data_IF_248140395079
#
_entry.id   IF_248140395079
#
_cell.length_a   1.000
_cell.length_b   1.000
_cell.length_c   1.000
_cell.angle_alpha   90.00
_cell.angle_beta   90.00
_cell.angle_gamma   90.00
#
_symmetry.space_group_name_H-M   'P 1'
#
loop_
_entity.id
_entity.type
_entity.pdbx_description
1 polymer ?
#
# COMPACT_ATOMS: atom_id res chain seq x y z
N UNK A 1 -9.95 9.92 14.26
CA UNK A 1 -10.48 8.64 15.20
C UNK A 1 -10.88 7.60 14.33
N UNK A 2 -10.20 6.53 14.66
CA UNK A 2 -10.22 5.14 13.80
C UNK A 2 -11.45 4.55 13.87
N UNK A 3 -12.11 4.38 12.56
CA UNK A 3 -13.61 3.57 12.41
C UNK A 3 -13.12 2.40 12.23
N UNK A 4 -14.18 1.54 13.10
CA UNK A 4 -13.74 0.06 12.95
C UNK A 4 -14.47 -0.58 11.45
N UNK A 5 -13.99 -1.26 10.58
CA UNK A 5 -14.46 -1.92 9.02
C UNK A 5 -14.19 -0.74 8.49
N UNK A 6 -13.36 0.75 8.68
CA UNK A 6 -13.18 1.45 7.58
C UNK A 6 -12.32 1.01 6.78
N UNK A 7 -12.36 2.23 5.52
CA UNK A 7 -10.86 1.64 4.49
C UNK A 7 -9.79 2.90 4.66
N UNK A 8 -8.78 2.66 4.96
CA UNK A 8 -7.75 3.16 4.93
C UNK A 8 -6.28 3.26 3.88
N UNK A 9 -6.02 4.54 3.32
CA UNK A 9 -4.73 4.83 2.35
C UNK A 9 -3.56 5.02 3.87
N UNK A 10 -2.61 4.14 3.76
CA UNK A 10 -1.53 4.21 4.89
C UNK A 10 -0.15 4.15 4.47
N UNK A 11 0.71 5.22 5.21
CA UNK A 11 2.12 5.08 4.53
C UNK A 11 2.73 5.61 5.81
N UNK A 12 4.11 4.72 5.45
CA UNK A 12 5.11 4.93 6.67
C UNK A 12 6.73 4.95 5.79
N UNK A 13 7.58 5.84 6.62
CA UNK A 13 8.75 6.69 5.43
C UNK A 13 9.80 6.13 6.29
N UNK A 14 11.00 5.96 5.75
CA UNK A 14 12.24 5.88 6.39
C UNK A 14 12.66 7.39 7.25
N UNK A 15 13.58 7.51 8.28
CA UNK A 15 13.80 8.71 8.41
C UNK A 15 14.63 9.46 7.67
N UNK A 16 14.44 11.02 7.64
CA UNK A 16 15.03 11.65 6.64
C UNK A 16 15.22 11.26 5.37
N UNK A 17 13.88 10.75 4.85
CA UNK A 17 14.05 9.80 4.30
C UNK A 17 14.75 8.80 3.52
N UNK A 18 15.93 8.66 4.41
CA UNK A 18 16.24 7.11 3.84
C UNK A 18 15.82 5.97 3.89
N UNK A 19 17.16 5.48 2.92
CA UNK A 19 16.48 4.12 2.15
C UNK A 19 16.46 3.08 3.32
N UNK A 20 14.90 2.19 3.46
CA UNK A 20 14.65 1.30 4.52
C UNK A 20 14.55 0.25 3.87
N UNK A 21 14.31 0.04 2.44
CA UNK A 21 14.30 -1.41 1.86
C UNK A 21 15.47 -1.52 0.58
N UNK A 22 15.79 -3.02 0.48
CA UNK A 22 16.80 -3.85 -0.25
C UNK A 22 15.42 -4.61 -1.08
N UNK A 23 15.21 -5.07 -1.86
CA UNK A 23 14.55 -6.62 -1.90
C UNK A 23 14.18 -7.57 -1.38
N UNK A 24 15.32 -7.74 -0.92
CA UNK A 24 15.26 -8.98 0.33
C UNK A 24 14.15 -8.47 1.29
N UNK A 25 14.28 -6.68 1.85
CA UNK A 25 13.40 -6.13 2.49
C UNK A 25 11.99 -6.00 2.49
N UNK A 26 12.22 -5.70 1.32
CA UNK A 26 10.86 -5.67 0.94
C UNK A 26 9.84 -7.29 1.25
N UNK A 27 10.59 -8.16 0.42
CA UNK A 27 9.83 -9.36 0.31
C UNK A 27 9.59 -9.89 2.13
N UNK A 28 10.28 -9.54 2.83
CA UNK A 28 10.09 -9.87 4.17
C UNK A 28 8.81 -8.86 4.33
N UNK A 29 9.05 -7.58 4.21
CA UNK A 29 7.98 -6.68 4.62
C UNK A 29 6.46 -7.42 3.29
N UNK A 30 6.20 -7.96 2.97
CA UNK A 30 5.41 -8.66 2.04
C UNK A 30 4.72 -9.27 2.92
N UNK A 31 5.78 -10.38 3.56
CA UNK A 31 5.20 -11.34 4.50
C UNK A 31 4.57 -11.23 5.44
N UNK A 32 5.41 -10.41 6.26
CA UNK A 32 4.95 -9.38 7.87
C UNK A 32 3.77 -8.95 7.68
N UNK A 33 3.89 -8.36 6.41
CA UNK A 33 2.09 -7.59 6.24
C UNK A 33 1.24 -8.71 6.30
N UNK A 34 1.21 -9.64 5.89
CA UNK A 34 0.33 -10.94 5.34
C UNK A 34 -0.13 -11.31 6.98
N UNK A 35 1.14 -11.86 7.88
CA UNK A 35 0.99 -12.24 8.86
C UNK A 35 -0.12 -11.48 9.84
N UNK A 36 0.28 -10.42 9.90
CA UNK A 36 -0.43 -9.09 10.67
C UNK A 36 -1.96 -8.70 10.12
N UNK A 37 -2.02 -8.59 8.54
CA UNK A 37 -3.46 -8.84 8.26
C UNK A 37 -4.49 -9.77 8.37
N UNK A 38 -3.74 -11.12 9.46
CA UNK A 38 -4.45 -12.26 9.39
C UNK A 38 -4.89 -11.45 10.91
N UNK A 39 -3.62 -11.93 11.56
CA UNK A 39 -3.70 -11.47 13.43
C UNK A 39 -4.69 -10.28 13.52
N UNK A 40 -4.92 -9.27 12.69
CA UNK A 40 -5.65 -7.78 13.13
C UNK A 40 -6.85 -7.75 12.19
N UNK A 41 -6.82 -8.43 11.38
CA UNK A 41 -8.00 -9.13 10.27
C UNK A 41 -8.57 -7.52 9.60
N UNK A 42 -6.89 -7.30 9.05
CA UNK A 42 -6.62 -6.39 8.01
C UNK A 42 -6.97 -7.28 6.23
N UNK A 43 -7.74 -6.93 5.89
CA UNK A 43 -8.04 -6.53 4.34
C UNK A 43 -7.30 -5.84 3.39
N UNK A 44 -6.18 -5.95 2.97
CA UNK A 44 -5.44 -5.58 2.26
C UNK A 44 -5.60 -5.56 0.37
N UNK A 45 -6.01 -4.47 0.39
CA UNK A 45 -6.39 -3.90 -1.30
C UNK A 45 -5.74 -3.79 -1.92
N UNK A 46 -4.21 -2.96 -1.80
CA UNK A 46 -3.42 -2.78 -3.07
C UNK A 46 -2.37 -2.18 -1.60
N UNK A 47 -0.90 -2.28 -2.24
CA UNK A 47 0.33 -1.55 -1.79
C UNK A 47 1.27 -1.63 -3.10
N UNK A 48 2.44 -0.75 -2.60
CA UNK A 48 3.67 -0.43 -2.82
C UNK A 48 4.29 -0.36 -1.55
N UNK A 49 5.87 -0.53 -1.83
CA UNK A 49 6.92 -0.89 -1.55
C UNK A 49 8.17 0.03 -2.19
N UNK A 50 8.57 1.05 -1.76
CA UNK A 50 9.80 1.91 -2.54
C UNK A 50 10.62 1.41 -1.80
N UNK A 51 11.99 2.48 -1.99
CA UNK A 51 13.11 2.07 -1.22
C UNK A 51 13.55 3.03 -0.32
N UNK A 52 12.52 4.16 -0.13
CA UNK A 52 12.85 4.57 1.67
C UNK A 52 10.93 4.63 2.04
N UNK A 53 9.90 4.31 1.74
CA UNK A 53 8.49 4.13 2.28
C UNK A 53 7.56 3.37 1.75
N UNK A 54 6.32 3.14 2.07
CA UNK A 54 5.73 2.32 1.54
C UNK A 54 3.68 2.79 1.71
N UNK A 55 2.81 2.18 0.90
CA UNK A 55 1.66 2.65 0.89
C UNK A 55 1.43 1.50 0.95
N UNK A 56 -0.38 1.37 1.54
CA UNK A 56 -0.90 0.29 1.78
C UNK A 56 -3.00 0.91 2.02
N UNK A 57 -3.33 0.01 0.98
CA UNK A 57 -5.02 0.64 1.23
C UNK A 57 -5.71 -0.13 1.24
N UNK A 58 -6.28 -0.36 3.02
CA UNK A 58 -6.57 -1.51 3.57
C UNK A 58 -7.74 -1.20 4.32
N UNK A 59 -8.54 -1.68 4.53
CA UNK A 59 -9.59 -2.21 5.32
C UNK A 59 -9.52 -2.99 6.71
N UNK A 60 -9.73 -2.26 7.67
CA UNK A 60 -9.55 -2.53 9.17
C UNK A 60 -10.25 -3.26 9.79
N UNK A 61 -10.52 -4.43 10.58
CA UNK A 61 -10.98 -5.16 11.23
C UNK A 61 -11.51 -4.60 12.57
N UNK A 62 -12.04 -5.32 13.70
CA UNK A 62 -12.40 -4.46 14.92
C UNK A 62 -11.16 -4.42 15.64
N UNK A 63 -9.63 -5.02 15.59
CA UNK A 63 -8.74 -4.32 16.83
C UNK A 63 -7.66 -3.44 16.18
N UNK A 64 -8.26 -2.77 14.69
CA UNK A 64 -7.81 -1.49 14.85
C UNK A 64 -6.73 -1.08 13.96
N UNK A 65 -6.06 0.00 13.66
CA UNK A 65 -4.90 0.44 12.66
C UNK A 65 -3.55 0.37 13.37
N UNK A 66 -3.85 1.39 14.62
CA UNK A 66 -2.66 1.24 15.96
C UNK A 66 -1.60 0.70 15.98
N UNK A 67 -2.27 -0.62 16.38
CA UNK A 67 -1.45 -2.15 16.89
C UNK A 67 -0.63 -2.37 15.79
N UNK A 68 -1.77 -2.53 14.73
CA UNK A 68 -0.43 -3.70 13.85
C UNK A 68 0.14 -3.19 13.53
N UNK A 69 0.08 -1.72 12.90
CA UNK A 69 0.81 -0.67 11.87
C UNK A 69 2.58 -0.34 12.86
N UNK A 70 2.09 -0.28 14.20
CA UNK A 70 3.07 -0.41 15.37
C UNK A 70 4.14 -1.82 15.29
N UNK A 71 3.24 -2.94 15.02
CA UNK A 71 3.98 -4.53 15.01
C UNK A 71 4.45 -4.56 13.68
N UNK A 72 4.51 -3.93 12.57
CA UNK A 72 4.57 -3.71 11.03
C UNK A 72 5.84 -3.11 11.05
N UNK A 73 5.29 -1.84 11.92
CA UNK A 73 6.77 -1.18 11.64
C UNK A 73 7.88 -1.87 12.48
N UNK A 74 7.59 -1.59 13.51
CA UNK A 74 8.74 -2.25 14.66
C UNK A 74 9.43 -3.76 13.63
N UNK A 75 8.89 -4.44 13.38
CA UNK A 75 9.65 -5.69 12.54
C UNK A 75 10.43 -5.00 11.61
N UNK A 76 9.71 -3.97 10.38
CA UNK A 76 10.65 -3.20 9.52
C UNK A 76 11.63 -2.94 10.09
N UNK A 77 11.69 -1.99 11.12
CA UNK A 77 12.82 -0.82 11.98
C UNK A 77 13.73 -2.24 12.31
N UNK A 78 13.70 -3.26 12.39
CA UNK A 78 14.82 -4.06 13.13
C UNK A 78 15.49 -4.59 11.99
N UNK A 79 14.78 -4.94 10.96
CA UNK A 79 15.07 -5.62 9.87
C UNK A 79 16.02 -4.87 8.80
N UNK A 80 15.57 -3.62 9.18
CA UNK A 80 16.14 -2.49 8.12
C UNK A 80 17.51 -2.14 8.54
N UNK A 81 17.86 -2.04 10.22
CA UNK A 81 18.57 -1.71 11.24
C UNK A 81 19.73 -2.84 10.97
N UNK A 82 19.27 -4.22 11.11
CA UNK A 82 19.85 -5.35 10.70
C UNK A 82 20.59 -5.06 9.44
N UNK A 83 20.01 -4.92 8.55
CA UNK A 83 20.58 -5.04 7.10
C UNK A 83 21.81 -4.23 6.79
N UNK A 84 21.21 -2.53 7.09
CA UNK A 84 22.09 -1.36 7.13
C UNK A 84 22.84 -1.02 7.51
N UNK A 85 23.11 -2.34 9.02
CA UNK A 85 24.33 -1.93 9.78
C UNK A 85 23.87 -0.34 10.87
N UNK A 86 22.72 -0.32 11.06
CA UNK A 86 22.34 1.02 11.38
C UNK A 86 21.37 0.81 13.07
N UNK A 87 21.71 1.94 14.41
CA UNK A 87 21.59 1.64 15.27
C UNK A 87 20.29 3.09 15.56
N UNK A 88 19.44 3.03 16.21
CA UNK A 88 18.56 3.95 16.23
C UNK A 88 16.93 3.56 15.25
N UNK A 89 16.48 5.03 15.18
CA UNK A 89 15.10 5.21 14.79
C UNK A 89 15.32 5.04 13.07
N UNK A 90 15.06 3.83 12.56
CA UNK A 90 15.10 4.10 10.98
C UNK A 90 13.58 4.63 10.58
N UNK A 91 12.57 4.11 10.57
CA UNK A 91 11.38 4.95 10.58
C UNK A 91 11.27 6.11 11.34
N UNK A 92 10.90 7.32 10.69
CA UNK A 92 10.64 8.47 10.96
C UNK A 92 9.53 8.68 12.06
N UNK A 93 8.40 9.16 11.64
CA UNK A 93 7.34 9.80 12.82
C UNK A 93 6.57 8.70 12.71
N UNK A 94 5.38 8.60 13.52
CA UNK A 94 4.67 7.92 13.14
C UNK A 94 3.68 7.79 11.75
N UNK A 95 2.94 6.47 11.35
CA UNK A 95 2.48 6.36 10.04
C UNK A 95 1.60 7.16 9.89
N UNK A 96 1.25 7.89 8.51
CA UNK A 96 -0.05 8.45 8.42
C UNK A 96 -0.46 7.63 7.72
N UNK A 97 -1.67 8.04 8.23
CA UNK A 97 -3.18 7.53 7.48
C UNK A 97 -4.79 8.71 7.20
N UNK A 98 -5.07 7.99 6.38
CA UNK A 98 -6.74 8.99 5.86
C UNK A 98 -7.38 8.03 6.09
N UNK A 99 -8.79 8.33 6.23
CA UNK A 99 -9.76 6.88 6.46
C UNK A 99 -10.41 7.59 4.20
N UNK A 100 -10.83 6.64 4.02
CA UNK A 100 -11.37 6.34 2.82
C UNK A 100 -12.82 6.85 3.32
N UNK A 101 -13.59 7.91 3.02
CA UNK A 101 -15.30 8.10 3.09
C UNK A 101 -15.81 7.90 1.74
N UNK A 102 -15.34 7.75 0.65
CA UNK A 102 -16.38 8.46 -0.44
C UNK A 102 -15.21 7.35 -1.89
N UNK A 103 -16.40 7.04 -3.38
CA UNK A 103 -15.72 6.21 -4.13
C UNK A 103 -14.29 6.78 -4.44
N UNK A 104 -14.55 8.04 -4.65
CA UNK A 104 -13.64 9.15 -5.36
C UNK A 104 -12.03 9.31 -4.63
N UNK A 105 -12.26 8.95 -3.44
CA UNK A 105 -10.81 8.84 -2.54
C UNK A 105 -10.19 7.07 -2.41
N UNK A 106 -11.66 6.50 -2.69
CA UNK A 106 -10.53 4.86 -2.90
C UNK A 106 -10.12 4.67 -4.13
N UNK A 107 -10.87 5.47 -5.54
CA UNK A 107 -10.38 5.23 -6.73
C UNK A 107 -8.54 6.18 -7.22
N UNK A 108 -8.54 7.17 -6.23
CA UNK A 108 -7.54 7.88 -6.19
C UNK A 108 -6.53 7.41 -4.87
N UNK A 109 -6.83 6.81 -3.88
CA UNK A 109 -5.73 5.86 -3.23
C UNK A 109 -5.34 4.79 -3.90
N UNK A 110 -6.38 4.20 -4.75
CA UNK A 110 -5.96 2.94 -5.74
C UNK A 110 -4.55 2.94 -6.73
N UNK A 111 -4.95 4.90 -7.15
CA UNK A 111 -4.17 4.95 -8.41
C UNK A 111 -3.04 5.73 -7.63
N UNK A 112 -2.93 6.28 -6.90
CA UNK A 112 -2.03 7.17 -6.28
C UNK A 112 -0.74 6.13 -5.84
N UNK A 113 -1.19 5.07 -4.77
CA UNK A 113 -0.39 4.08 -4.24
C UNK A 113 0.18 2.78 -5.43
N UNK A 114 -0.72 2.37 -6.48
CA UNK A 114 -0.44 1.56 -7.62
C UNK A 114 0.47 2.29 -8.52
N UNK A 115 0.60 3.69 -8.87
CA UNK A 115 1.44 4.21 -9.67
C UNK A 115 2.48 4.83 -8.86
N UNK A 116 2.96 4.71 -7.60
CA UNK A 116 3.93 5.26 -6.91
C UNK A 116 5.05 5.03 -7.53
N UNK A 117 5.58 3.95 -7.85
CA UNK A 117 7.16 2.99 -8.34
C UNK A 117 7.19 3.57 -9.67
N UNK A 118 6.60 3.50 -10.47
CA UNK A 118 6.84 4.80 -12.25
C UNK A 118 6.73 6.08 -11.69
N UNK A 119 6.30 6.79 -10.63
CA UNK A 119 6.92 7.76 -10.66
C UNK A 119 7.51 8.42 -9.78
N UNK A 120 8.26 7.56 -9.06
CA UNK A 120 9.91 6.93 -8.09
C UNK A 120 10.35 6.76 -9.53
N UNK A 121 10.23 6.76 -10.87
CA UNK A 121 11.32 6.04 -11.85
C UNK A 121 11.42 4.72 -11.90
N UNK A 122 10.45 3.61 -11.43
CA UNK A 122 10.50 2.79 -11.20
C UNK A 122 9.45 2.08 -12.55
N UNK A 123 10.49 1.75 -13.65
CA UNK A 123 9.09 1.38 -14.77
C UNK A 123 8.46 2.75 -15.53
N UNK A 124 7.50 2.50 -16.26
CA UNK A 124 6.41 3.57 -16.56
C UNK A 124 5.05 3.23 -16.40
N UNK A 125 4.84 2.52 -15.93
CA UNK A 125 3.44 1.65 -15.82
C UNK A 125 3.25 0.86 -14.33
N UNK A 126 2.44 0.60 -13.81
CA UNK A 126 2.74 -0.27 -12.37
C UNK A 126 3.04 -1.64 -12.47
N UNK A 127 2.44 -1.89 -13.90
CA UNK A 127 3.06 -3.42 -14.36
C UNK A 127 4.55 -3.36 -14.99
N UNK A 128 5.42 -2.39 -14.59
CA UNK A 128 6.35 -2.96 -14.84
C UNK A 128 7.49 -2.63 -13.31
N UNK A 129 6.65 -3.04 -12.37
CA UNK A 129 7.18 -3.27 -10.95
C UNK A 129 6.46 -4.28 -10.30
N UNK A 130 7.89 -5.19 -9.79
CA UNK A 130 7.46 -5.96 -8.45
C UNK A 130 6.95 -5.46 -7.71
N UNK A 131 7.22 -4.42 -6.98
CA UNK A 131 7.25 -3.36 -5.82
C UNK A 131 5.74 -2.71 -5.76
N UNK A 132 4.33 -3.52 -6.61
CA UNK A 132 3.09 -3.41 -6.37
C UNK A 132 2.90 -4.39 -6.49
N UNK A 133 1.06 -4.05 -5.55
CA UNK A 133 0.10 -5.25 -5.56
C UNK A 133 -0.43 -5.24 -7.01
N UNK A 134 -0.19 -4.32 -8.17
CA UNK A 134 -0.66 -4.38 -9.60
C UNK A 134 -0.79 -5.67 -10.16
N UNK A 135 0.30 -6.02 -10.23
CA UNK A 135 0.68 -7.54 -11.08
C UNK A 135 -0.27 -8.61 -10.72
N UNK A 136 0.03 -8.68 -9.40
CA UNK A 136 -0.38 -9.73 -8.13
C UNK A 136 -2.17 -9.76 -8.34
N UNK A 137 -2.85 -8.59 -8.32
CA UNK A 137 -4.06 -8.03 -8.89
C UNK A 137 -4.58 -8.45 -10.12
N UNK A 138 -3.81 -8.57 -11.29
CA UNK A 138 -4.34 -9.16 -12.51
C UNK A 138 -3.99 -10.45 -13.12
N UNK A 139 -2.89 -11.07 -11.99
CA UNK A 139 -2.72 -12.34 -11.87
C UNK A 139 -1.61 -12.48 -12.95
N UNK A 140 -0.60 -11.37 -12.95
CA UNK A 140 0.52 -11.18 -13.56
C UNK A 140 1.55 -12.02 -12.67
N UNK A 141 1.58 -11.79 -11.18
CA UNK A 141 2.91 -12.48 -10.41
C UNK A 141 1.80 -13.52 -9.47
N UNK A 142 2.28 -13.85 -8.52
CA UNK A 142 1.84 -15.01 -7.00
C UNK A 142 1.24 -14.30 -6.73
N UNK A 143 -0.14 -14.42 -5.69
CA UNK A 143 -0.60 -13.24 -5.27
C UNK A 143 0.05 -13.32 -3.34
N UNK A 144 0.06 -12.86 -3.09
CA UNK A 144 0.16 -12.75 -1.60
C UNK A 144 -1.01 -12.83 -0.54
N UNK A 145 -0.77 -13.70 0.59
CA UNK A 145 -2.04 -14.17 1.64
C UNK A 145 -2.59 -12.48 1.76
N UNK A 146 -2.01 -11.74 2.18
CA UNK A 146 -2.47 -10.31 2.74
C UNK A 146 -3.14 -9.71 1.52
N UNK A 147 -3.09 -10.01 0.02
CA UNK A 147 -3.93 -9.28 -0.74
C UNK A 147 -5.31 -10.23 -1.25
N UNK A 148 -6.14 -9.04 -0.47
CA UNK A 148 -7.26 -9.20 -0.68
C UNK A 148 -7.82 -8.72 -2.20
N UNK A 149 -7.76 -9.14 -3.59
CA UNK A 149 -8.35 -9.44 -4.50
C UNK A 149 -9.64 -9.16 -5.08
N UNK A 150 -10.36 -10.03 -4.12
CA UNK A 150 -11.72 -10.40 -4.22
C UNK A 150 -12.56 -8.83 -3.63
N UNK A 151 -12.19 -8.29 -2.26
CA UNK A 151 -12.87 -7.11 -1.68
C UNK A 151 -12.30 -5.96 -2.85
N UNK A 152 -11.71 -5.78 -3.80
CA UNK A 152 -10.80 -4.62 -4.38
C UNK A 152 -11.66 -5.18 -5.84
N UNK A 153 -11.90 -6.35 -6.63
CA UNK A 153 -12.16 -6.47 -7.64
C UNK A 153 -13.57 -6.45 -7.62
N UNK A 154 -14.58 -6.64 -6.54
CA UNK A 154 -15.97 -6.38 -6.47
C UNK A 154 -15.81 -5.30 -6.94
N UNK A 155 -15.38 -4.08 -6.57
CA UNK A 155 -15.90 -2.84 -6.88
C UNK A 155 -15.86 -2.59 -8.65
N UNK A 156 -14.92 -3.10 -9.55
CA UNK A 156 -14.68 -3.39 -11.13
C UNK A 156 -15.79 -3.88 -11.55
N UNK A 157 -16.51 -5.08 -11.09
CA UNK A 157 -17.22 -5.97 -11.75
C UNK A 157 -17.73 -6.47 -11.35
N UNK A 158 -18.75 -7.50 -12.21
CA UNK A 158 -19.46 -8.65 -11.35
C UNK A 158 -18.98 -9.92 -11.28
N UNK A 159 -18.06 -10.25 -12.59
CA UNK A 159 -17.36 -11.42 -12.67
C UNK A 159 -15.56 -11.07 -12.62
N UNK A 160 -15.24 -11.91 -12.34
CA UNK A 160 -13.98 -12.22 -11.94
C UNK A 160 -12.90 -11.48 -13.10
N UNK A 161 -13.19 -11.93 -14.84
CA UNK A 161 -12.50 -11.49 -16.05
C UNK A 161 -12.97 -10.25 -16.13
N UNK A 162 -14.88 -10.03 -15.75
CA UNK A 162 -14.61 -8.58 -16.58
C UNK A 162 -14.03 -7.72 -15.33
N UNK A 163 -14.02 -7.52 -14.08
CA UNK A 163 -13.41 -6.75 -13.08
C UNK A 163 -11.93 -6.62 -13.25
N UNK A 164 -11.56 -7.46 -13.74
CA UNK A 164 -9.63 -7.70 -14.35
C UNK A 164 -9.36 -6.47 -15.27
N UNK A 165 -10.26 -6.79 -16.10
CA UNK A 165 -10.25 -6.06 -17.54
C UNK A 165 -10.47 -4.32 -17.18
N UNK A 166 -11.79 -4.07 -16.16
CA UNK A 166 -11.98 -2.91 -15.88
C UNK A 166 -11.09 -2.04 -15.32
N UNK A 167 -10.46 -3.53 -13.93
CA UNK A 167 -9.69 -2.10 -13.12
C UNK A 167 -8.36 -2.01 -13.73
N UNK A 168 -7.92 -3.18 -14.95
CA UNK A 168 -6.95 -2.51 -16.00
C UNK A 168 -6.36 -1.20 -16.48
N UNK A 169 -7.96 -0.88 -17.43
CA UNK A 169 -8.45 0.20 -18.16
C UNK A 169 -8.55 1.35 -16.46
N UNK A 170 -9.20 1.20 -15.85
CA UNK A 170 -9.04 2.32 -14.60
C UNK A 170 -7.60 2.69 -14.52
N UNK A 171 -6.93 2.01 -14.18
CA UNK A 171 -5.13 2.16 -13.59
C UNK A 171 -4.93 3.24 -14.72
N UNK A 172 -5.16 2.29 -16.28
CA UNK A 172 -4.34 3.29 -17.58
C UNK A 172 -4.87 4.09 -17.56
N UNK A 173 -6.26 4.21 -17.24
CA UNK A 173 -6.95 6.22 -18.24
C UNK A 173 -6.89 6.84 -16.91
N UNK A 174 -6.96 6.52 -15.59
CA UNK A 174 -6.68 7.00 -14.18
C UNK A 174 -5.10 8.13 -13.77
N UNK A 175 -4.54 8.67 -14.47
CA UNK A 175 -3.43 8.88 -14.83
C UNK A 175 -3.37 10.07 -14.07
N UNK A 176 -3.85 10.67 -14.56
CA UNK A 176 -3.85 12.21 -14.87
C UNK A 176 -4.98 13.42 -13.56
N UNK A 177 -5.74 12.67 -13.57
CA UNK A 177 -7.24 13.48 -12.86
C UNK A 177 -7.14 12.73 -11.52
N UNK A 178 -6.70 11.97 -11.06
CA UNK A 178 -6.60 11.08 -9.11
C UNK A 178 -5.31 11.41 -8.63
N UNK A 179 -4.01 11.74 -9.70
CA UNK A 179 -2.79 12.00 -8.87
C UNK A 179 -3.06 13.38 -8.38
N UNK A 180 -3.75 14.34 -9.01
CA UNK A 180 -3.59 15.39 -9.06
C UNK A 180 -4.28 16.21 -7.35
N UNK A 181 -5.57 15.45 -7.49
CA UNK A 181 -6.42 15.39 -6.07
C UNK A 181 -6.06 15.14 -4.96
N UNK A 182 -4.82 13.72 -5.03
CA UNK A 182 -4.18 13.00 -3.95
C UNK A 182 -3.22 13.85 -3.19
N UNK A 183 -2.82 14.64 -4.29
CA UNK A 183 -1.21 15.41 -4.00
C UNK A 183 -1.92 16.47 -3.25
N UNK A 184 -2.77 17.41 -3.76
CA UNK A 184 -3.73 18.46 -3.02
C UNK A 184 -4.33 17.96 -1.65
N UNK A 185 -5.24 16.92 -1.67
CA UNK A 185 -5.57 16.41 -0.20
C UNK A 185 -4.20 15.93 0.80
N UNK A 186 -2.97 15.54 0.13
CA UNK A 186 -1.74 15.37 1.22
C UNK A 186 -1.58 16.40 1.61
N UNK A 187 -1.03 17.82 0.99
CA UNK A 187 -0.67 19.26 1.09
C UNK A 187 -1.59 19.86 2.19
N UNK A 188 -2.62 19.40 2.75
CA UNK A 188 -4.09 20.14 3.02
C UNK A 188 -3.98 18.88 4.53
N UNK A 189 -3.39 17.88 4.67
CA UNK A 189 -3.29 17.22 5.71
C UNK A 189 -2.07 17.06 6.66
N UNK A 190 -0.84 17.66 5.96
CA UNK A 190 0.38 18.03 6.43
C UNK A 190 0.23 19.27 7.54
#
# INVERSE_FOLDING_TARGET
MVVSGGMYHVTSRGNNKQVIFDDALRRLHIRNLGEIAEEFEWSVVAWAILSNHYHLVLKIGEAGLAAGMQKLNLRLARASNARFGRINHCIGQRYWSSLIDAPEYFEASLLYTLWNPARAGIGNHPGDSEWSSFRATVGLDWKPGALDTTELLRYFGRTPAAAVEEFKRFIWTGQEHALRRWADREEELR
#
